data_IF_946761620932
#
_entry.id   IF_946761620932
#
_cell.length_a   1.000
_cell.length_b   1.000
_cell.length_c   1.000
_cell.angle_alpha   90.00
_cell.angle_beta   90.00
_cell.angle_gamma   90.00
#
_symmetry.space_group_name_H-M   'P 1'
#
loop_
_entity.id
_entity.type
_entity.pdbx_description
1 polymer ?
#
# COMPACT_ATOMS: atom_id res chain seq x y z
N UNK A 1 -16.21 19.02 -1.40
CA UNK A 1 -14.75 19.44 -1.90
C UNK A 1 -13.91 18.13 -1.69
N UNK A 2 -12.74 17.77 -2.18
CA UNK A 2 -11.88 16.93 -2.54
C UNK A 2 -11.87 16.65 -1.29
N UNK A 3 -11.86 16.73 -0.07
CA UNK A 3 -11.79 16.03 1.35
C UNK A 3 -13.23 15.31 1.91
N UNK A 4 -14.27 16.20 1.21
CA UNK A 4 -15.36 15.50 1.48
C UNK A 4 -15.70 14.11 1.03
N UNK A 5 -14.98 14.28 -0.73
CA UNK A 5 -15.44 13.37 -1.58
C UNK A 5 -14.44 11.80 -1.24
N UNK A 6 -13.35 12.02 -0.93
CA UNK A 6 -12.56 11.07 -0.38
C UNK A 6 -12.96 10.33 0.96
N UNK A 7 -13.32 11.56 2.10
CA UNK A 7 -13.76 10.54 2.88
C UNK A 7 -15.55 9.88 2.87
N UNK A 8 -16.13 10.14 1.98
CA UNK A 8 -16.93 8.81 1.32
C UNK A 8 -16.26 7.38 0.92
N UNK A 9 -15.48 7.79 0.12
CA UNK A 9 -14.34 6.10 0.38
C UNK A 9 -14.26 5.69 1.44
N UNK A 10 -13.38 6.15 2.21
CA UNK A 10 -12.10 5.93 3.29
C UNK A 10 -12.15 7.23 4.24
N UNK A 11 -11.72 6.43 5.41
CA UNK A 11 -11.33 7.35 6.44
C UNK A 11 -9.82 8.51 5.64
N UNK A 12 -10.01 9.43 6.13
CA UNK A 12 -8.85 10.35 4.99
C UNK A 12 -7.84 11.34 6.41
N UNK A 13 -6.97 11.02 5.92
CA UNK A 13 -5.93 12.10 6.76
C UNK A 13 -5.20 12.50 5.76
N UNK A 14 -5.44 13.98 6.38
CA UNK A 14 -4.99 15.09 5.46
C UNK A 14 -3.86 16.07 6.32
N UNK A 15 -2.94 16.13 5.29
CA UNK A 15 -1.89 17.41 5.79
C UNK A 15 -1.84 18.24 5.02
N UNK A 16 -1.53 19.76 5.57
CA UNK A 16 -2.05 20.92 4.62
C UNK A 16 -0.57 21.25 3.57
N UNK A 17 -0.66 21.47 2.13
CA UNK A 17 -0.16 21.59 1.07
C UNK A 17 0.06 23.03 1.03
N UNK A 18 1.37 23.38 0.58
CA UNK A 18 1.84 25.14 -0.18
C UNK A 18 0.84 25.53 -0.06
N UNK A 19 -0.15 24.93 -1.27
CA UNK A 19 -1.33 26.09 -1.94
C UNK A 19 -2.71 25.86 -1.27
N UNK A 20 -2.93 25.09 -0.08
CA UNK A 20 -3.87 24.59 0.48
C UNK A 20 -3.76 26.32 1.53
N UNK A 21 -4.79 26.97 1.26
CA UNK A 21 -5.26 28.53 1.38
C UNK A 21 -6.39 28.60 1.58
N UNK A 22 -7.21 29.52 2.91
CA UNK A 22 -7.97 29.76 3.69
C UNK A 22 -8.40 29.16 4.72
N UNK A 23 -9.29 29.63 5.20
CA UNK A 23 -9.82 29.22 6.25
C UNK A 23 -9.96 27.58 6.65
N UNK A 24 -10.60 26.57 5.68
CA UNK A 24 -10.74 25.74 5.81
C UNK A 24 -9.33 24.62 5.88
N UNK A 25 -8.17 24.77 4.72
CA UNK A 25 -7.33 24.51 4.53
C UNK A 25 -5.74 25.09 5.70
N UNK A 26 -6.44 26.16 6.72
CA UNK A 26 -5.74 26.07 7.98
C UNK A 26 -5.89 25.59 9.20
N UNK A 27 -6.94 25.35 9.39
CA UNK A 27 -7.20 23.65 10.08
C UNK A 27 -6.70 22.20 9.52
N UNK A 28 -5.88 22.11 8.68
CA UNK A 28 -5.05 20.77 8.28
C UNK A 28 -3.64 20.73 9.23
N UNK A 29 -3.09 19.94 9.87
CA UNK A 29 -1.98 20.13 10.31
C UNK A 29 -0.84 19.80 9.05
N UNK A 30 0.02 20.39 9.79
CA UNK A 30 1.15 20.53 8.34
C UNK A 30 1.91 19.12 8.14
N UNK A 31 1.90 17.87 9.69
CA UNK A 31 2.64 16.84 9.43
C UNK A 31 1.54 16.12 10.53
N UNK A 32 1.54 14.97 10.16
CA UNK A 32 0.26 13.95 11.17
C UNK A 32 1.54 12.29 10.89
N UNK A 33 1.15 11.90 11.94
CA UNK A 33 1.40 10.47 12.63
C UNK A 33 0.93 9.51 12.44
N UNK A 34 1.05 8.13 11.67
CA UNK A 34 -0.26 7.26 11.87
C UNK A 34 0.65 6.04 12.48
N UNK A 35 0.16 5.35 13.05
CA UNK A 35 0.47 4.09 13.38
C UNK A 35 -0.36 3.28 13.15
N UNK A 36 0.26 2.35 12.25
CA UNK A 36 -0.66 1.05 11.62
C UNK A 36 0.15 -0.31 11.56
N UNK A 37 -0.61 -1.26 12.20
CA UNK A 37 0.18 -2.89 12.79
C UNK A 37 1.54 -2.65 13.55
N UNK A 38 1.53 -1.93 14.02
CA UNK A 38 3.01 -1.65 14.49
C UNK A 38 4.21 -0.72 13.61
N UNK A 39 3.59 -0.49 12.69
CA UNK A 39 4.46 0.66 12.18
C UNK A 39 4.02 2.10 12.29
N UNK A 40 5.07 2.51 12.67
CA UNK A 40 5.15 4.12 12.46
C UNK A 40 5.63 5.26 10.98
N UNK A 41 4.26 5.86 10.82
CA UNK A 41 4.37 6.91 9.93
C UNK A 41 4.27 7.88 9.21
N UNK A 42 5.26 8.63 9.29
CA UNK A 42 5.53 10.43 9.18
C UNK A 42 4.27 10.63 7.83
N UNK A 43 3.40 11.54 7.80
CA UNK A 43 3.33 12.41 6.50
C UNK A 43 3.23 13.65 6.87
N UNK A 44 4.11 14.51 5.95
CA UNK A 44 3.76 15.94 5.30
C UNK A 44 4.17 16.13 4.30
N UNK A 45 3.74 17.53 3.79
CA UNK A 45 3.62 17.82 2.43
C UNK A 45 5.23 17.90 1.81
N UNK A 46 6.36 18.42 2.58
CA UNK A 46 7.77 18.80 1.85
C UNK A 46 8.82 18.26 2.46
N UNK A 47 9.22 17.25 2.13
CA UNK A 47 10.82 16.26 3.08
C UNK A 47 11.74 17.39 3.45
N UNK A 48 12.01 18.85 2.86
CA UNK A 48 12.91 19.56 3.75
C UNK A 48 12.14 20.55 4.56
N UNK A 49 10.62 20.09 5.32
CA UNK A 49 10.40 20.45 6.94
C UNK A 49 10.59 19.25 7.75
N UNK A 50 11.50 18.26 7.22
CA UNK A 50 11.85 17.48 8.26
C UNK A 50 12.97 17.68 8.97
N UNK A 51 12.73 17.97 10.62
CA UNK A 51 13.97 18.59 11.15
C UNK A 51 14.55 17.16 12.19
N UNK A 52 13.90 15.80 11.95
CA UNK A 52 14.63 14.95 12.67
C UNK A 52 14.91 13.81 11.73
N UNK A 53 15.78 12.82 12.15
CA UNK A 53 16.43 12.25 11.51
C UNK A 53 15.24 11.32 11.87
N UNK A 54 14.06 10.35 10.67
CA UNK A 54 13.18 9.65 10.78
C UNK A 54 13.64 8.16 11.23
N UNK A 55 14.61 7.97 11.14
CA UNK A 55 14.89 6.52 11.81
C UNK A 55 15.35 6.48 13.37
N UNK A 56 15.80 7.80 13.43
CA UNK A 56 16.48 7.57 15.32
C UNK A 56 15.26 8.28 15.69
N UNK A 57 14.29 8.61 15.16
CA UNK A 57 12.82 9.23 15.79
C UNK A 57 11.65 7.46 15.84
N UNK A 58 11.93 7.08 14.97
CA UNK A 58 11.69 5.32 15.39
C UNK A 58 10.32 5.31 13.91
N UNK A 59 11.14 6.06 13.34
CA UNK A 59 9.51 5.72 11.91
C UNK A 59 10.15 4.80 11.17
N UNK A 60 9.23 3.92 10.25
CA UNK A 60 9.33 2.94 9.14
C UNK A 60 9.10 4.16 8.14
N UNK A 61 8.51 4.93 7.51
CA UNK A 61 7.58 5.31 6.30
C UNK A 61 7.90 6.62 6.56
N UNK A 62 8.36 7.86 5.63
CA UNK A 62 8.11 9.12 5.49
C UNK A 62 6.98 9.49 3.93
N UNK A 63 6.40 9.61 4.61
CA UNK A 63 5.09 9.82 3.16
C UNK A 63 4.97 11.53 2.74
N UNK A 64 5.86 12.03 1.72
CA UNK A 64 5.40 13.53 0.83
C UNK A 64 5.57 13.85 -0.16
N UNK A 65 5.64 15.06 -0.23
CA UNK A 65 4.45 15.17 -1.74
C UNK A 65 5.54 16.50 -2.38
N UNK A 66 5.25 17.88 -2.18
CA UNK A 66 5.11 19.09 -3.13
C UNK A 66 6.02 18.92 -4.72
N UNK A 67 6.89 18.15 -4.79
CA UNK A 67 7.63 17.62 -6.19
C UNK A 67 6.75 17.44 -7.35
N UNK A 68 5.61 16.62 -6.92
CA UNK A 68 4.74 15.75 -7.57
C UNK A 68 5.37 14.76 -8.44
N UNK A 69 6.65 14.18 -8.48
CA UNK A 69 7.57 13.28 -8.44
C UNK A 69 7.44 11.95 -8.51
N UNK A 70 6.70 10.70 -8.82
CA UNK A 70 6.84 9.18 -7.76
C UNK A 70 8.34 8.77 -7.64
N UNK A 71 8.41 9.03 -6.27
CA UNK A 71 9.66 8.28 -5.58
C UNK A 71 9.18 6.90 -4.42
N UNK A 72 9.66 5.92 -4.54
CA UNK A 72 9.80 5.05 -3.73
C UNK A 72 11.37 4.42 -3.31
N UNK A 73 11.81 5.66 -2.17
CA UNK A 73 13.36 4.30 -1.84
C UNK A 73 13.56 4.29 -0.92
N UNK A 74 14.47 3.42 0.13
CA UNK A 74 14.34 3.17 1.49
C UNK A 74 16.03 3.68 1.67
N UNK A 75 15.91 5.11 2.55
CA UNK A 75 17.00 5.34 3.09
C UNK A 75 17.02 4.66 4.76
N UNK A 76 18.15 4.41 5.08
CA UNK A 76 19.13 4.19 5.79
C UNK A 76 18.08 3.07 6.64
N UNK A 77 17.01 2.30 6.01
CA UNK A 77 15.96 1.71 6.53
C UNK A 77 14.56 2.38 6.81
N UNK A 78 14.35 3.62 6.53
CA UNK A 78 12.95 4.16 6.51
C UNK A 78 12.86 4.29 4.91
N UNK A 79 11.31 4.05 4.55
CA UNK A 79 10.95 4.39 3.17
C UNK A 79 10.56 5.29 3.19
N UNK A 80 11.28 6.55 1.70
CA UNK A 80 11.13 7.69 1.87
C UNK A 80 9.61 7.41 0.38
N UNK A 81 8.58 8.11 0.68
CA UNK A 81 7.65 7.44 -0.38
C UNK A 81 6.80 9.00 -0.78
N UNK A 82 7.01 9.30 -2.11
CA UNK A 82 6.65 10.15 -2.90
C UNK A 82 5.45 9.57 -3.40
N UNK A 83 3.62 9.99 -3.96
CA UNK A 83 2.74 8.96 -4.27
C UNK A 83 2.94 9.84 -5.47
N UNK A 84 3.72 10.90 -5.75
CA UNK A 84 3.07 12.19 -7.12
C UNK A 84 1.75 12.55 -7.12
N UNK A 85 1.35 13.01 -7.81
CA UNK A 85 0.13 13.87 -8.22
C UNK A 85 -1.39 13.18 -9.07
N UNK A 86 -2.21 12.98 -8.24
CA UNK A 86 -3.76 12.75 -8.68
C UNK A 86 -4.52 13.86 -9.44
N UNK A 87 -3.92 14.67 -9.39
CA UNK A 87 -4.57 15.78 -9.83
C UNK A 87 -4.13 16.32 -11.59
N UNK A 88 -4.53 17.30 -11.99
CA UNK A 88 -4.60 17.77 -13.55
C UNK A 88 -2.53 17.51 -13.97
N UNK A 89 -2.28 16.79 -14.84
CA UNK A 89 -0.93 17.04 -15.15
C UNK A 89 -0.35 17.73 -15.04
N UNK A 90 0.81 17.88 -14.24
CA UNK A 90 1.82 18.48 -13.76
C UNK A 90 3.34 18.82 -14.58
N UNK A 91 3.62 19.45 -15.23
CA UNK A 91 5.17 19.19 -16.16
C UNK A 91 4.57 18.19 -16.82
N UNK A 92 5.94 17.18 -17.14
CA UNK A 92 6.29 16.37 -18.26
C UNK A 92 5.78 14.83 -17.18
N UNK A 93 5.54 15.13 -15.81
CA UNK A 93 4.86 13.84 -14.47
C UNK A 93 3.83 13.16 -15.29
N UNK A 94 4.21 12.01 -14.79
CA UNK A 94 2.83 11.10 -15.18
C UNK A 94 1.68 11.13 -13.60
N UNK A 95 0.58 11.41 -14.17
CA UNK A 95 -0.61 11.55 -13.08
C UNK A 95 -0.39 9.93 -12.55
N UNK A 96 -0.41 10.16 -11.14
CA UNK A 96 -0.38 9.09 -10.03
C UNK A 96 -0.35 9.06 -8.81
N UNK A 97 -0.98 7.91 -8.23
CA UNK A 97 -1.85 7.67 -6.68
C UNK A 97 -0.25 6.78 -6.15
N UNK A 98 -0.32 6.55 -4.97
CA UNK A 98 0.93 5.76 -4.05
C UNK A 98 -0.20 5.03 -3.71
N UNK A 99 -0.14 3.52 -3.41
CA UNK A 99 -0.31 2.97 -2.59
C UNK A 99 0.52 2.15 -1.93
N UNK A 100 0.56 2.10 -0.24
CA UNK A 100 1.02 1.41 0.40
C UNK A 100 0.28 0.46 1.62
N UNK A 101 0.87 -0.98 1.65
CA UNK A 101 0.46 -1.83 1.94
C UNK A 101 0.81 -2.62 3.18
N UNK A 102 0.25 -2.18 4.37
CA UNK A 102 1.01 -2.74 5.69
C UNK A 102 0.57 -3.75 6.25
N UNK A 103 1.02 -4.93 6.52
CA UNK A 103 1.31 -6.20 6.86
C UNK A 103 2.12 -6.95 7.66
N UNK A 104 1.64 -7.92 8.81
CA UNK A 104 2.72 -8.37 9.24
C UNK A 104 3.92 -7.74 9.94
N UNK A 105 3.76 -6.20 10.25
CA UNK A 105 4.99 -5.42 10.57
C UNK A 105 6.04 -5.21 9.55
N UNK A 106 5.34 -5.25 8.50
CA UNK A 106 6.07 -5.16 7.34
C UNK A 106 5.20 -4.13 6.17
N UNK A 107 5.99 -3.12 5.61
CA UNK A 107 5.62 -2.26 4.11
C UNK A 107 6.05 -2.38 2.56
N UNK A 108 4.86 -2.41 1.66
CA UNK A 108 4.93 -2.22 0.55
C UNK A 108 4.55 -1.42 0.15
N UNK A 109 5.42 -0.35 -0.60
CA UNK A 109 4.90 0.43 -1.91
C UNK A 109 4.72 0.21 -3.36
N UNK A 110 3.49 0.87 -3.65
CA UNK A 110 3.35 0.55 -5.37
C UNK A 110 3.28 2.36 -5.48
N UNK A 111 3.84 2.77 -6.86
CA UNK A 111 3.00 3.80 -7.69
C UNK A 111 2.30 3.15 -8.86
N UNK A 112 1.47 4.45 -9.20
CA UNK A 112 -0.02 3.30 -9.88
C UNK A 112 -0.39 4.83 -10.50
N UNK A 113 0.06 4.20 -12.27
CA UNK A 113 -0.44 5.65 -12.95
C UNK A 113 -2.07 5.70 -12.95
N UNK A 114 -2.65 6.63 -13.09
CA UNK A 114 -3.81 6.95 -13.52
C UNK A 114 -3.66 7.64 -15.08
N UNK A 115 -3.45 6.47 -16.05
CA UNK A 115 -3.66 6.80 -17.40
C UNK A 115 -5.17 6.88 -17.83
N UNK A 116 -6.07 7.67 -18.67
CA UNK A 116 -6.88 7.80 -19.17
C UNK A 116 -7.59 5.95 -19.33
N UNK A 117 -8.45 5.55 -18.51
CA UNK A 117 -8.93 4.38 -17.52
C UNK A 117 -9.11 3.18 -19.53
N UNK A 118 -8.10 2.53 -19.48
CA UNK A 118 -8.00 1.59 -20.09
C UNK A 118 -7.60 0.12 -19.77
N UNK A 119 -8.02 -0.12 -18.78
CA UNK A 119 -8.04 -1.42 -17.99
C UNK A 119 -9.25 -2.22 -17.72
N UNK A 120 -9.02 -2.55 -19.40
CA UNK A 120 -9.64 -4.10 -19.28
C UNK A 120 -9.58 -4.77 -17.76
N UNK A 121 -10.55 -5.61 -17.29
CA UNK A 121 -10.88 -6.01 -15.66
C UNK A 121 -10.15 -7.38 -16.05
N UNK A 122 -8.94 -7.71 -15.46
CA UNK A 122 -8.04 -8.77 -15.61
C UNK A 122 -9.34 -10.36 -15.65
N UNK A 123 -9.56 -10.72 -16.02
CA UNK A 123 -10.45 -11.64 -16.22
C UNK A 123 -10.38 -13.04 -15.51
N UNK A 124 -11.31 -12.88 -14.52
CA UNK A 124 -11.19 -13.93 -12.79
C UNK A 124 -10.84 -15.43 -13.82
N UNK A 125 -10.01 -16.22 -13.85
CA UNK A 125 -9.55 -17.33 -13.56
C UNK A 125 -11.08 -18.26 -14.00
N UNK A 126 -11.38 -18.77 -15.05
CA UNK A 126 -12.53 -19.46 -15.20
C UNK A 126 -12.46 -20.92 -14.27
N UNK A 127 -13.44 -20.61 -13.24
CA UNK A 127 -13.68 -22.05 -12.29
C UNK A 127 -13.52 -23.23 -12.90
N UNK A 128 -12.23 -23.84 -12.01
CA UNK A 128 -12.51 -25.24 -12.68
C UNK A 128 -13.59 -25.95 -12.17
N UNK A 129 -14.45 -25.94 -13.52
CA UNK A 129 -16.00 -27.42 -13.79
C UNK A 129 -15.29 -28.50 -12.57
N UNK A 130 -16.10 -28.57 -11.48
CA UNK A 130 -16.64 -30.12 -10.92
C UNK A 130 -17.46 -30.66 -11.89
N UNK A 131 -16.49 -31.94 -12.29
CA UNK A 131 -17.04 -32.91 -12.50
C UNK A 131 -17.01 -34.27 -11.50
N UNK A 132 -16.86 -35.05 -11.04
CA UNK A 132 -18.32 -35.86 -10.87
C UNK A 132 -18.51 -36.77 -11.77
N UNK A 133 -18.10 -38.11 -11.81
CA UNK A 133 -18.16 -39.03 -10.38
C UNK A 133 -18.33 -41.06 -10.69
N UNK A 134 -17.91 -41.19 -9.91
CA UNK A 134 -17.81 -42.88 -9.87
C UNK A 134 -18.03 -44.00 -10.77
N UNK A 135 -16.88 -45.04 -10.51
CA UNK A 135 -17.35 -46.37 -10.96
C UNK A 135 -16.14 -47.31 -10.53
N UNK A 136 -15.99 -48.17 -9.86
CA UNK A 136 -16.83 -49.35 -8.80
C UNK A 136 -15.78 -50.56 -9.22
N UNK A 137 -15.34 -51.28 -8.16
CA UNK A 137 -14.88 -52.53 -7.91
C UNK A 137 -13.42 -52.35 -7.69
N UNK A 138 -12.64 -52.84 -5.88
CA UNK A 138 -13.01 -53.48 -5.62
C UNK A 138 -12.26 -55.08 -5.49
N UNK A 139 -11.49 -55.24 -4.90
CA UNK A 139 -10.94 -56.74 -4.06
C UNK A 139 -10.28 -56.44 -3.22
N UNK A 140 -10.13 -57.22 -2.17
CA UNK A 140 -9.79 -57.17 -0.80
C UNK A 140 -8.12 -57.36 -0.88
N UNK A 141 -8.21 -57.24 0.83
CA UNK A 141 -7.42 -57.90 1.87
C UNK A 141 -6.06 -57.88 1.93
N UNK A 142 -5.52 -58.14 3.53
CA UNK A 142 -4.40 -58.79 4.19
C UNK A 142 -3.08 -57.89 4.64
N UNK A 143 -3.29 -57.39 5.86
CA UNK A 143 -2.49 -58.33 6.88
C UNK A 143 -1.19 -57.37 6.92
N UNK A 144 -0.66 -56.68 8.23
CA UNK A 144 0.14 -56.93 8.94
C UNK A 144 2.11 -57.23 8.51
N UNK A 145 2.95 -56.90 8.93
CA UNK A 145 3.52 -56.83 9.80
C UNK A 145 4.51 -55.82 10.15
N UNK A 146 4.89 -55.44 11.57
CA UNK A 146 6.04 -55.40 12.65
C UNK A 146 7.53 -55.20 11.17
N UNK A 147 8.49 -53.82 12.19
CA UNK A 147 10.06 -53.66 12.23
C UNK A 147 10.43 -53.80 13.19
N UNK A 148 11.30 -54.44 14.08
CA UNK A 148 12.10 -54.81 14.92
C UNK A 148 13.17 -55.46 14.16
N UNK A 149 14.26 -55.88 14.63
CA UNK A 149 15.49 -56.06 14.36
C UNK A 149 16.51 -55.26 12.97
N UNK A 150 17.90 -54.50 13.73
CA UNK A 150 18.52 -55.00 14.91
C UNK A 150 19.42 -53.64 14.64
N UNK A 151 19.99 -53.41 15.75
CA UNK A 151 21.14 -53.10 16.88
C UNK A 151 21.05 -52.49 18.33
#
# INVERSE_FOLDING_TARGET
GVLEELRAVAPVIAVRGNIDKGPLARKLPERDVLELEGCRILILHDLADVELDPREAGFQAVIFGHSHRPLIETRDGVLHFNPGSAGPRRFRLPVTVGRLTIAGGGMTARIIELGTLQQKPASLPKRLSRAAACAAGGVQNAAARASREAR
#
